data_IF_011103097153
#
_entry.id   IF_011103097153
#
_cell.length_a   1.000
_cell.length_b   1.000
_cell.length_c   1.000
_cell.angle_alpha   90.00
_cell.angle_beta   90.00
_cell.angle_gamma   90.00
#
_symmetry.space_group_name_H-M   'P 1'
#
loop_
_entity.id
_entity.type
_entity.pdbx_description
1 polymer ?
#
# COMPACT_ATOMS: atom_id res chain seq x y z
N UNK A 1 39.01 -4.77 19.09
CA UNK A 1 40.69 -5.40 19.37
C UNK A 1 40.68 -5.03 20.62
N UNK A 2 41.41 -5.77 21.48
CA UNK A 2 41.70 -6.09 22.24
C UNK A 2 43.54 -5.19 22.75
N UNK A 3 43.40 -4.48 23.34
CA UNK A 3 45.03 -3.25 23.58
C UNK A 3 44.85 -3.73 25.30
N UNK A 4 46.16 -4.18 25.57
CA UNK A 4 46.49 -4.86 27.13
C UNK A 4 46.26 -5.47 27.39
N UNK A 5 46.35 -6.57 29.05
CA UNK A 5 46.16 -7.97 29.84
C UNK A 5 47.04 -8.49 29.17
N UNK A 6 47.28 -9.70 29.40
CA UNK A 6 48.13 -10.90 30.02
C UNK A 6 47.43 -12.15 28.96
N UNK A 7 47.84 -12.51 28.12
CA UNK A 7 47.18 -13.92 27.73
C UNK A 7 47.60 -15.09 28.57
N UNK A 8 46.90 -15.92 28.44
CA UNK A 8 45.61 -16.22 27.61
C UNK A 8 44.34 -15.38 27.93
N UNK A 9 42.91 -15.49 26.90
CA UNK A 9 42.31 -14.38 27.46
C UNK A 9 40.93 -15.47 26.95
N UNK A 10 40.11 -15.12 27.76
CA UNK A 10 38.54 -15.65 27.80
C UNK A 10 37.26 -15.17 27.51
N UNK A 11 36.38 -15.11 27.35
CA UNK A 11 35.39 -14.32 26.95
C UNK A 11 34.19 -15.20 27.52
N UNK A 12 33.28 -14.10 28.11
CA UNK A 12 31.79 -14.69 28.55
C UNK A 12 30.90 -13.76 28.11
N UNK A 13 30.13 -13.79 26.98
CA UNK A 13 28.75 -13.56 26.41
C UNK A 13 27.36 -13.79 26.76
N UNK A 14 26.84 -12.71 26.91
CA UNK A 14 24.92 -11.94 27.81
C UNK A 14 23.86 -13.34 26.92
N UNK A 15 24.89 -13.62 25.45
CA UNK A 15 23.90 -14.22 24.66
C UNK A 15 24.07 -15.39 24.01
N UNK A 16 25.22 -16.13 24.67
CA UNK A 16 26.01 -17.69 24.15
C UNK A 16 26.55 -18.26 25.44
N UNK A 17 26.44 -19.44 25.65
CA UNK A 17 27.61 -20.32 26.28
C UNK A 17 28.64 -20.58 26.05
N UNK A 18 28.97 -19.83 24.06
CA UNK A 18 30.06 -19.98 23.92
C UNK A 18 31.15 -19.18 24.48
N UNK A 19 32.66 -19.49 24.61
CA UNK A 19 34.13 -18.66 25.03
C UNK A 19 34.35 -18.30 24.03
N UNK A 20 33.91 -18.13 22.82
CA UNK A 20 35.20 -18.04 21.71
C UNK A 20 35.07 -16.47 21.62
N UNK A 21 35.95 -15.77 20.68
CA UNK A 21 36.09 -14.29 20.64
C UNK A 21 35.18 -13.80 19.66
N UNK A 22 34.27 -14.47 18.79
CA UNK A 22 33.10 -13.83 18.79
C UNK A 22 31.92 -15.22 18.60
N UNK A 23 30.74 -14.07 18.56
CA UNK A 23 29.31 -15.06 18.22
C UNK A 23 28.61 -14.06 17.06
N UNK A 24 27.76 -15.36 16.35
CA UNK A 24 27.05 -14.53 15.16
C UNK A 24 25.83 -15.02 15.19
N UNK A 25 24.98 -14.89 14.33
CA UNK A 25 23.71 -14.99 14.26
C UNK A 25 22.64 -14.71 15.47
N UNK A 26 22.72 -13.46 16.12
CA UNK A 26 22.16 -12.34 16.33
C UNK A 26 21.45 -11.43 16.48
N UNK A 27 20.24 -11.42 17.09
CA UNK A 27 19.33 -10.31 16.47
C UNK A 27 19.41 -9.21 17.23
N UNK A 28 18.23 -8.02 17.06
CA UNK A 28 18.77 -6.61 17.35
C UNK A 28 18.28 -7.07 18.98
N UNK A 29 19.01 -6.42 19.55
CA UNK A 29 19.14 -6.36 20.89
C UNK A 29 20.29 -6.37 21.40
N UNK A 30 20.62 -5.63 23.07
CA UNK A 30 21.65 -5.24 23.69
C UNK A 30 22.47 -6.39 24.56
N UNK A 31 23.71 -6.46 24.23
CA UNK A 31 24.32 -7.32 24.83
C UNK A 31 26.23 -6.74 25.22
N UNK A 32 26.50 -7.99 26.13
CA UNK A 32 27.84 -7.30 26.37
C UNK A 32 28.84 -8.89 26.39
N UNK A 33 29.89 -8.53 26.32
CA UNK A 33 30.89 -9.47 26.91
C UNK A 33 31.95 -9.12 28.18
N UNK A 34 32.19 -9.84 28.45
CA UNK A 34 33.46 -9.93 29.62
C UNK A 34 34.29 -10.59 29.31
N UNK A 35 35.28 -9.94 28.88
CA UNK A 35 37.20 -10.10 28.58
C UNK A 35 37.78 -10.33 29.98
N UNK A 36 37.93 -11.94 29.78
CA UNK A 36 39.07 -11.78 31.27
C UNK A 36 40.59 -12.35 30.83
N UNK A 37 41.36 -12.11 31.19
CA UNK A 37 42.58 -12.49 30.91
C UNK A 37 43.70 -13.44 32.24
N UNK A 38 44.71 -13.59 31.39
CA UNK A 38 45.70 -14.80 32.35
C UNK A 38 45.80 -14.67 33.88
N UNK A 39 45.88 -13.37 34.17
CA UNK A 39 45.82 -12.39 35.15
C UNK A 39 44.28 -12.56 35.94
N UNK A 40 43.11 -13.22 35.67
CA UNK A 40 41.82 -12.85 35.88
C UNK A 40 41.44 -11.14 35.95
N UNK A 41 42.03 -10.53 35.03
CA UNK A 41 41.60 -9.03 35.46
C UNK A 41 40.65 -9.11 34.63
N UNK A 42 39.51 -8.72 34.63
CA UNK A 42 38.17 -8.56 33.70
C UNK A 42 37.89 -7.16 33.03
N UNK A 43 37.24 -6.66 31.79
CA UNK A 43 36.36 -6.20 31.25
C UNK A 43 35.51 -6.19 30.54
N UNK A 44 34.11 -5.51 31.19
CA UNK A 44 32.70 -5.12 30.16
C UNK A 44 32.66 -4.69 29.27
N UNK A 45 32.45 -4.84 27.79
CA UNK A 45 31.94 -4.39 26.93
C UNK A 45 30.38 -4.59 26.57
N UNK A 46 29.75 -3.92 26.40
CA UNK A 46 28.35 -3.66 25.92
C UNK A 46 28.75 -2.85 24.48
N UNK A 47 27.38 -3.52 23.98
CA UNK A 47 27.05 -3.36 22.30
C UNK A 47 25.44 -3.72 21.91
N UNK A 48 25.31 -2.95 21.07
CA UNK A 48 23.95 -2.81 20.40
C UNK A 48 23.87 -3.49 19.11
N UNK A 49 23.10 -4.60 18.84
CA UNK A 49 22.78 -4.77 17.36
C UNK A 49 21.60 -4.51 17.06
N UNK A 50 21.36 -3.08 16.04
CA UNK A 50 20.03 -2.84 15.44
C UNK A 50 19.68 -2.98 14.49
N UNK A 51 18.33 -2.72 14.19
CA UNK A 51 17.62 -3.13 12.92
C UNK A 51 16.76 -2.15 12.32
N UNK A 52 16.76 -2.12 11.31
CA UNK A 52 15.67 -1.18 10.07
C UNK A 52 14.48 -1.33 11.09
N UNK A 53 13.56 -0.27 10.90
CA UNK A 53 11.94 0.28 11.63
C UNK A 53 11.22 -0.96 10.01
N UNK A 54 10.29 -1.33 10.82
CA UNK A 54 9.86 -2.46 9.97
C UNK A 54 8.83 -1.61 8.71
N UNK A 55 9.40 -2.41 7.41
CA UNK A 55 8.30 -1.99 6.56
C UNK A 55 7.18 -2.01 6.27
N UNK A 56 6.45 -0.94 6.29
CA UNK A 56 5.20 -0.57 5.96
C UNK A 56 4.58 -0.09 4.87
N UNK A 57 3.54 -0.78 3.95
CA UNK A 57 2.74 -0.20 3.33
C UNK A 57 1.28 0.55 3.30
N UNK A 58 1.08 1.41 2.67
CA UNK A 58 -0.13 2.17 2.53
C UNK A 58 -0.69 2.46 0.76
N UNK A 59 -1.87 2.47 0.51
CA UNK A 59 -2.58 2.50 -0.86
C UNK A 59 -3.54 3.56 -0.67
N UNK A 60 -3.74 4.22 -1.27
CA UNK A 60 -4.94 5.66 -1.75
C UNK A 60 -5.19 5.45 -3.05
N UNK A 61 -6.34 5.25 -3.21
CA UNK A 61 -7.11 5.63 -4.65
C UNK A 61 -7.99 7.11 -4.58
N UNK A 62 -8.93 7.46 -5.58
CA UNK A 62 -10.22 8.52 -6.23
C UNK A 62 -10.84 7.31 -6.60
N UNK A 63 -12.42 7.46 -6.74
CA UNK A 63 -13.17 6.89 -7.28
C UNK A 63 -13.27 7.64 -8.59
N UNK A 64 -13.73 6.48 -9.84
CA UNK A 64 -14.45 7.00 -11.06
C UNK A 64 -15.56 7.88 -10.94
N UNK A 65 -15.47 8.79 -11.73
CA UNK A 65 -16.50 9.52 -11.66
C UNK A 65 -17.97 8.72 -12.46
N UNK A 66 -17.50 8.58 -13.61
CA UNK A 66 -18.32 7.79 -14.30
C UNK A 66 -18.73 6.61 -14.15
N UNK A 67 -20.14 5.73 -14.91
CA UNK A 67 -19.51 4.11 -15.24
C UNK A 67 -18.78 3.38 -16.13
N UNK A 68 -18.16 3.07 -16.18
CA UNK A 68 -17.00 2.06 -17.05
C UNK A 68 -16.11 3.47 -16.91
N UNK A 69 -15.35 4.18 -16.49
CA UNK A 69 -14.76 5.08 -16.78
C UNK A 69 -13.63 4.21 -16.05
N UNK A 70 -12.43 4.97 -17.02
CA UNK A 70 -10.76 4.65 -16.30
C UNK A 70 -9.84 5.41 -16.28
N UNK A 71 -10.07 6.58 -15.49
CA UNK A 71 -9.53 8.01 -15.59
C UNK A 71 -8.62 8.42 -14.06
N UNK A 72 -8.82 7.41 -13.18
CA UNK A 72 -8.09 7.32 -12.32
C UNK A 72 -6.53 6.61 -11.41
N UNK A 73 -6.49 7.18 -10.71
CA UNK A 73 -4.68 6.61 -10.23
C UNK A 73 -5.08 6.19 -8.73
N UNK A 74 -4.35 5.12 -8.51
CA UNK A 74 -4.07 4.53 -7.16
C UNK A 74 -1.85 4.86 -7.13
N UNK A 75 -2.05 5.24 -6.03
CA UNK A 75 -0.67 5.30 -5.29
C UNK A 75 -0.60 4.49 -3.85
N UNK A 76 0.89 4.19 -3.66
CA UNK A 76 1.40 3.65 -2.61
C UNK A 76 2.74 3.90 -2.74
N UNK A 77 2.19 4.16 -1.00
CA UNK A 77 3.73 4.96 -0.20
C UNK A 77 4.16 3.71 0.98
N UNK A 78 5.88 4.28 0.75
CA UNK A 78 6.44 2.87 2.06
C UNK A 78 6.50 3.77 2.94
N UNK A 79 6.93 3.35 4.37
CA UNK A 79 7.38 4.01 5.19
C UNK A 79 8.60 2.51 6.58
N UNK A 80 9.23 2.90 6.69
CA UNK A 80 10.20 2.07 7.45
C UNK A 80 11.03 1.22 6.52
N UNK A 81 12.02 0.23 7.11
CA UNK A 81 12.40 -0.44 5.98
C UNK A 81 13.51 0.19 5.67
N UNK A 82 14.48 -0.44 4.66
CA UNK A 82 15.62 0.50 3.96
C UNK A 82 15.74 0.67 2.43
N UNK A 83 16.28 2.22 2.32
CA UNK A 83 16.09 2.58 1.07
C UNK A 83 17.41 2.08 -0.16
N UNK A 84 16.88 1.51 -1.19
CA UNK A 84 15.91 2.14 -2.10
C UNK A 84 14.53 1.21 -1.82
N UNK A 85 13.65 1.55 -2.28
CA UNK A 85 12.13 0.55 -2.75
C UNK A 85 11.52 0.43 -4.23
N UNK A 86 11.48 -0.98 -4.18
CA UNK A 86 10.56 -1.20 -5.37
C UNK A 86 9.34 -1.68 -5.34
N UNK A 87 8.45 -1.13 -6.34
CA UNK A 87 7.42 -1.23 -6.31
C UNK A 87 7.36 -2.34 -7.59
N UNK A 88 5.86 -3.31 -7.43
CA UNK A 88 5.41 -4.33 -8.24
C UNK A 88 3.55 -3.96 -8.23
N UNK A 89 2.50 -3.30 -8.82
CA UNK A 89 1.34 -3.83 -8.78
C UNK A 89 1.12 -4.80 -9.46
N UNK A 90 0.18 -5.21 -8.89
CA UNK A 90 0.11 -7.11 -9.23
C UNK A 90 -1.13 -6.84 -10.89
N UNK A 91 -1.73 -6.02 -11.13
CA UNK A 91 -2.31 -5.56 -11.98
C UNK A 91 -1.72 -5.43 -13.56
N UNK A 92 -0.65 -5.07 -13.82
CA UNK A 92 -0.01 -4.72 -15.22
C UNK A 92 1.37 -4.86 -15.09
N UNK A 93 1.87 -5.02 -13.70
CA UNK A 93 3.62 -5.49 -13.47
C UNK A 93 4.39 -3.87 -13.63
N UNK A 94 3.74 -2.79 -13.46
CA UNK A 94 4.55 -1.51 -13.03
C UNK A 94 5.06 -1.74 -12.15
N UNK A 95 5.72 -0.93 -12.22
CA UNK A 95 7.10 -0.23 -11.33
C UNK A 95 7.03 0.95 -10.56
N UNK A 96 6.44 1.08 -10.66
CA UNK A 96 5.92 2.79 -10.03
C UNK A 96 4.95 2.85 -9.23
N UNK A 97 5.44 4.39 -8.30
CA UNK A 97 4.67 4.18 -6.60
C UNK A 97 3.68 4.29 -7.48
N UNK A 98 2.30 4.65 -8.55
CA UNK A 98 1.50 5.48 -8.93
C UNK A 98 1.19 4.08 -10.24
N UNK A 99 0.09 3.89 -9.55
CA UNK A 99 -0.93 3.33 -11.18
C UNK A 99 -1.90 4.27 -11.55
N UNK A 100 -1.84 4.03 -13.44
CA UNK A 100 -2.74 5.05 -13.42
C UNK A 100 -3.72 4.41 -14.50
N UNK A 101 -4.94 5.15 -15.09
CA UNK A 101 -5.59 4.95 -15.88
C UNK A 101 -6.74 3.37 -15.37
N UNK A 102 -7.15 3.49 -14.04
CA UNK A 102 -7.53 2.52 -13.56
C UNK A 102 -9.01 2.94 -13.66
N UNK A 103 -9.67 1.30 -13.85
CA UNK A 103 -10.82 1.38 -14.37
C UNK A 103 -11.42 0.96 -12.27
N UNK A 104 -12.94 0.59 -12.21
CA UNK A 104 -13.38 0.09 -11.04
C UNK A 104 -13.12 -1.19 -10.65
N UNK A 105 -12.21 -1.48 -9.91
CA UNK A 105 -12.02 -2.97 -9.16
C UNK A 105 -10.83 -2.54 -8.14
N UNK A 106 -10.15 -3.77 -7.54
CA UNK A 106 -9.34 -3.90 -6.56
C UNK A 106 -8.08 -4.01 -7.11
N UNK A 107 -6.95 -3.19 -6.48
CA UNK A 107 -5.33 -3.03 -6.77
C UNK A 107 -4.53 -3.22 -5.82
N UNK A 108 -3.63 -4.02 -5.64
CA UNK A 108 -2.96 -4.43 -4.86
C UNK A 108 -0.89 -3.98 -5.42
N UNK A 109 -0.61 -3.70 -4.64
CA UNK A 109 0.86 -3.71 -4.68
C UNK A 109 1.86 -4.54 -3.53
N UNK A 110 3.08 -4.86 -4.16
CA UNK A 110 3.80 -5.17 -3.31
C UNK A 110 4.91 -3.63 -3.19
N UNK A 111 5.62 -3.89 -2.13
CA UNK A 111 7.04 -3.12 -1.96
C UNK A 111 8.14 -3.88 -1.47
N UNK A 112 9.03 -3.65 -1.93
CA UNK A 112 10.10 -4.39 -1.73
C UNK A 112 11.58 -3.14 -1.29
N UNK A 113 11.91 -3.56 0.17
CA UNK A 113 13.50 -2.28 0.69
C UNK A 113 14.36 -3.16 -0.25
N UNK A 114 15.28 -2.38 -0.07
CA UNK A 114 16.52 -2.49 -0.12
C UNK A 114 17.56 -3.79 0.58
N UNK A 115 16.67 -3.64 1.77
CA UNK A 115 17.65 -5.32 2.06
C UNK A 115 16.55 -6.67 1.87
N UNK A 116 15.20 -6.61 0.33
CA UNK A 116 14.87 -7.60 0.31
C UNK A 116 13.75 -7.72 1.01
N UNK A 117 13.53 -7.05 2.29
CA UNK A 117 12.01 -7.18 3.01
C UNK A 117 10.61 -6.76 1.86
N UNK A 118 9.32 -7.17 2.30
CA UNK A 118 8.37 -6.75 1.71
C UNK A 118 7.15 -6.88 2.42
N UNK A 119 6.50 -5.40 1.79
CA UNK A 119 5.12 -5.02 2.27
C UNK A 119 4.10 -5.04 1.34
N UNK A 120 2.83 -5.34 1.41
CA UNK A 120 1.81 -5.13 0.58
C UNK A 120 0.58 -4.03 0.90
N UNK A 121 0.01 -3.15 0.13
CA UNK A 121 -1.20 -2.69 0.69
C UNK A 121 -1.75 -3.14 -0.67
N UNK A 122 -2.99 -3.15 -0.47
CA UNK A 122 -4.08 -3.04 -1.61
C UNK A 122 -5.63 -1.72 -1.51
N UNK A 123 -6.05 -1.32 -2.88
CA UNK A 123 -6.75 -0.37 -2.85
C UNK A 123 -8.20 -0.87 -3.47
N UNK A 124 -9.55 -0.15 -3.14
CA UNK A 124 -10.55 -0.15 -4.14
C UNK A 124 -11.09 0.90 -5.03
N UNK A 125 -10.93 1.05 -6.15
CA UNK A 125 -11.64 2.31 -6.87
C UNK A 125 -12.87 1.65 -7.31
N UNK A 126 -13.80 2.83 -6.74
CA UNK A 126 -15.36 2.13 -6.55
C UNK A 126 -16.11 3.72 -8.60
N UNK A 127 -16.87 2.97 -8.65
CA UNK A 127 -17.78 3.35 -9.80
C UNK A 127 -19.42 3.58 -9.21
N UNK A 128 -19.90 4.74 -9.93
CA UNK A 128 -21.12 4.94 -9.52
C UNK A 128 -22.10 3.63 -10.68
N UNK A 129 -23.71 3.48 -10.07
CA UNK A 129 -23.86 2.75 -11.10
C UNK A 129 -24.16 3.30 -12.43
N UNK A 130 -24.64 2.11 -13.53
CA UNK A 130 -25.01 2.94 -14.77
C UNK A 130 -25.90 3.78 -14.35
N UNK A 131 -26.56 5.31 -15.66
CA UNK A 131 -27.19 5.65 -15.86
C UNK A 131 -28.22 4.98 -16.60
N UNK A 132 -29.44 4.37 -16.04
CA UNK A 132 -30.98 3.68 -16.69
C UNK A 132 -31.96 5.27 -16.35
N UNK A 133 -32.34 5.39 -17.73
CA UNK A 133 -33.62 6.04 -18.00
C UNK A 133 -35.03 5.51 -18.22
N UNK A 134 -35.09 5.56 -17.96
CA UNK A 134 -37.50 5.11 -17.67
C UNK A 134 -38.58 6.50 -18.69
N UNK A 135 -38.85 5.85 -19.55
CA UNK A 135 -39.88 7.21 -19.98
C UNK A 135 -41.01 6.29 -19.78
N UNK A 136 -42.53 7.48 -18.88
CA UNK A 136 -43.77 6.87 -19.47
C UNK A 136 -44.39 8.22 -20.21
N UNK A 137 -45.50 8.01 -20.63
CA UNK A 137 -46.31 8.02 -21.36
C UNK A 137 -47.92 8.56 -21.71
N UNK A 138 -48.20 10.18 -21.04
CA UNK A 138 -49.71 9.58 -21.43
C UNK A 138 -50.70 10.11 -22.90
N UNK A 139 -51.03 9.32 -23.71
CA UNK A 139 -51.66 9.64 -24.76
C UNK A 139 -52.67 11.31 -24.81
N UNK A 140 -52.39 11.77 -26.19
CA UNK A 140 -53.70 13.17 -26.17
C UNK A 140 -55.17 12.62 -26.26
N UNK A 141 -55.68 12.85 -26.04
CA UNK A 141 -57.51 12.92 -26.28
C UNK A 141 -57.95 13.90 -27.51
N UNK A 142 -58.68 13.63 -28.30
CA UNK A 142 -60.03 14.32 -28.47
C UNK A 142 -59.10 15.35 -29.36
N UNK A 143 -58.08 15.43 -30.13
CA UNK A 143 -57.61 16.67 -30.77
C UNK A 143 -57.31 17.80 -30.00
N UNK A 144 -57.18 17.50 -28.95
CA UNK A 144 -56.07 18.57 -27.98
C UNK A 144 -55.03 17.66 -27.78
N UNK A 145 -53.69 18.74 -27.85
CA UNK A 145 -52.07 18.32 -27.03
C UNK A 145 -52.49 18.57 -25.59
N UNK A 146 -52.84 17.59 -25.20
CA UNK A 146 -52.64 17.18 -23.65
C UNK A 146 -51.79 16.08 -23.34
N UNK A 147 -50.84 15.76 -24.49
CA UNK A 147 -50.31 14.43 -23.93
C UNK A 147 -48.70 14.51 -23.47
N UNK A 148 -48.07 13.65 -22.28
CA UNK A 148 -47.38 14.07 -21.62
C UNK A 148 -46.15 13.01 -21.78
N UNK A 149 -44.82 13.57 -21.70
CA UNK A 149 -43.78 12.80 -21.37
C UNK A 149 -43.16 12.71 -20.29
N UNK A 150 -42.79 11.66 -19.41
CA UNK A 150 -42.27 11.88 -18.33
C UNK A 150 -40.81 10.80 -18.01
N UNK A 151 -39.27 11.31 -18.16
CA UNK A 151 -38.64 10.68 -17.65
C UNK A 151 -37.63 10.28 -15.99
N UNK A 152 -37.81 8.99 -15.89
CA UNK A 152 -37.48 8.95 -14.56
C UNK A 152 -36.18 8.13 -14.75
N UNK A 153 -35.00 8.30 -14.38
CA UNK A 153 -33.10 8.61 -13.95
C UNK A 153 -33.43 7.60 -12.76
N UNK A 154 -32.82 6.48 -12.61
CA UNK A 154 -31.67 5.83 -11.86
C UNK A 154 -30.23 5.68 -12.11
N UNK A 155 -29.30 5.31 -11.06
CA UNK A 155 -27.73 5.55 -11.52
C UNK A 155 -27.15 6.61 -11.43
N UNK A 156 -26.15 6.63 -11.59
CA UNK A 156 -24.96 7.76 -12.03
C UNK A 156 -24.74 8.56 -10.84
N UNK A 157 -24.71 10.27 -10.53
CA UNK A 157 -24.49 10.76 -9.90
C UNK A 157 -25.29 12.24 -10.07
N UNK A 158 -26.34 12.29 -9.58
CA UNK A 158 -27.02 13.95 -9.23
C UNK A 158 -26.29 14.48 -9.22
N UNK A 159 -26.23 15.95 -9.83
CA UNK A 159 -28.17 16.32 -10.52
C UNK A 159 -27.68 15.70 -12.05
N UNK A 160 -28.81 15.59 -12.39
CA UNK A 160 -29.35 14.81 -14.12
C UNK A 160 -29.83 16.42 -14.98
N UNK A 161 -29.16 16.68 -16.30
CA UNK A 161 -29.51 16.98 -17.00
C UNK A 161 -30.70 16.26 -18.16
N UNK A 162 -31.65 16.60 -18.56
CA UNK A 162 -32.63 16.36 -19.12
C UNK A 162 -32.69 17.24 -20.70
N UNK A 163 -32.44 16.45 -21.85
CA UNK A 163 -32.70 17.50 -22.92
C UNK A 163 -33.44 16.66 -23.82
N UNK A 164 -34.88 17.00 -23.81
CA UNK A 164 -35.54 16.66 -25.07
C UNK A 164 -35.15 16.84 -26.77
N UNK A 165 -35.38 16.22 -27.48
CA UNK A 165 -34.81 16.11 -29.21
C UNK A 165 -36.66 16.17 -29.24
N UNK A 166 -36.73 17.17 -29.87
CA UNK A 166 -38.24 17.32 -30.72
C UNK A 166 -38.12 15.77 -31.72
N UNK A 167 -39.00 15.06 -31.68
CA UNK A 167 -39.63 13.70 -32.63
C UNK A 167 -39.91 14.21 -33.72
N UNK A 168 -39.00 13.34 -35.06
CA UNK A 168 -39.52 13.89 -36.26
C UNK A 168 -41.18 13.43 -36.23
N UNK A 169 -42.32 14.01 -36.01
CA UNK A 169 -43.74 14.15 -36.17
C UNK A 169 -43.69 14.57 -37.28
N UNK A 170 -43.95 13.50 -38.17
CA UNK A 170 -45.25 14.39 -39.84
C UNK A 170 -46.33 15.21 -39.05
#
# INVERSE_FOLDING_TARGET
>A
SLTGGTTPFSYSWTCSTDNSPSVSNLSAGSYSVIVTDGNNCTSLVPFTISQPAELLSSATSTNVNCFSGSTVSASVVANGGTIPYQYLWTHDLSTNSVANNLSAGNYSAVITDGNGCTASSSVSVNQPAAIIVSTTSSPSFCGINNGSIDAGVIGGIAPYNYQWAPGNGN
#
